data_IF_150936303982
#
_entry.id   IF_150936303982
#
_cell.length_a   1.000
_cell.length_b   1.000
_cell.length_c   1.000
_cell.angle_alpha   90.00
_cell.angle_beta   90.00
_cell.angle_gamma   90.00
#
_symmetry.space_group_name_H-M   'P 1'
#
loop_
_entity.id
_entity.type
_entity.pdbx_description
1 polymer ?
#
# COMPACT_ATOMS: atom_id res chain seq x y z
N UNK A 1 -5.71 0.93 -1.66
CA UNK A 1 -4.80 0.25 -0.91
C UNK A 1 -5.59 -0.92 -0.27
N UNK A 2 -4.92 -1.81 -0.06
CA UNK A 2 -5.53 -2.87 0.65
C UNK A 2 -4.34 -3.41 1.40
N UNK A 3 -5.17 -4.27 2.65
CA UNK A 3 -3.07 -4.57 3.63
C UNK A 3 -3.74 -6.45 3.45
N UNK A 4 -4.73 -6.64 4.23
CA UNK A 4 -5.55 -7.98 4.30
C UNK A 4 -6.53 -8.12 3.29
N UNK A 5 -6.74 -9.83 3.03
CA UNK A 5 -7.89 -10.51 1.95
C UNK A 5 -7.56 -11.46 2.81
N UNK A 6 -8.77 -11.87 3.69
CA UNK A 6 -9.17 -13.11 4.26
C UNK A 6 -10.47 -13.42 4.96
N UNK A 7 -11.05 -14.60 4.96
CA UNK A 7 -12.04 -14.86 5.49
C UNK A 7 -11.93 -14.85 6.83
N UNK A 8 -13.28 -14.24 7.67
CA UNK A 8 -13.64 -14.27 9.09
C UNK A 8 -14.75 -14.68 9.33
N UNK A 9 -14.50 -15.71 10.37
CA UNK A 9 -16.09 -16.60 10.49
C UNK A 9 -16.68 -15.68 11.67
N UNK A 10 -16.56 -14.90 11.91
CA UNK A 10 -17.40 -13.84 12.97
C UNK A 10 -16.91 -12.50 12.22
N UNK A 11 -18.29 -11.56 12.16
CA UNK A 11 -18.13 -10.80 11.54
C UNK A 11 -18.21 -9.59 12.56
N UNK A 12 -18.52 -9.51 13.77
CA UNK A 12 -17.66 -8.54 14.91
C UNK A 12 -16.90 -8.19 15.12
N UNK A 13 -16.02 -8.79 14.79
CA UNK A 13 -14.37 -8.55 15.58
C UNK A 13 -13.93 -8.40 14.38
N UNK A 14 -13.60 -7.69 13.06
CA UNK A 14 -13.09 -7.86 11.86
C UNK A 14 -12.39 -6.80 11.83
N UNK A 15 -10.72 -6.98 11.89
CA UNK A 15 -10.01 -5.76 11.79
C UNK A 15 -10.20 -4.86 10.53
N UNK A 16 -9.99 -3.56 10.87
CA UNK A 16 -10.73 -2.69 9.82
C UNK A 16 -9.89 -2.66 8.45
N UNK A 17 -8.20 -3.18 8.44
CA UNK A 17 -7.85 -3.11 7.27
C UNK A 17 -8.10 -4.48 6.73
N UNK A 18 -8.73 -5.69 7.07
CA UNK A 18 -8.94 -6.78 6.34
C UNK A 18 -10.53 -6.36 5.71
N UNK A 19 -10.48 -7.38 4.55
CA UNK A 19 -11.52 -7.43 3.35
C UNK A 19 -11.71 -8.80 3.27
N UNK A 20 -12.91 -9.26 2.97
CA UNK A 20 -13.25 -10.96 3.05
C UNK A 20 -13.27 -10.82 1.50
N UNK A 21 -12.85 -12.19 1.31
CA UNK A 21 -12.62 -12.54 -0.48
C UNK A 21 -13.76 -12.56 -1.56
N UNK A 22 -14.71 -12.53 -0.84
CA UNK A 22 -16.21 -12.33 -1.90
C UNK A 22 -16.44 -10.36 -1.62
N UNK A 23 -15.89 -10.17 -0.85
CA UNK A 23 -16.23 -7.92 -0.79
C UNK A 23 -14.70 -8.13 -2.04
N UNK A 24 -13.88 -8.24 -1.60
CA UNK A 24 -12.97 -8.32 -2.56
C UNK A 24 -13.05 -8.44 -3.91
N UNK A 25 -13.66 -9.78 -4.20
CA UNK A 25 -14.05 -10.10 -5.72
C UNK A 25 -14.97 -9.25 -6.34
N UNK A 26 -16.24 -8.47 -5.19
CA UNK A 26 -17.30 -7.73 -5.42
C UNK A 26 -16.48 -6.06 -5.78
N UNK A 27 -15.23 -5.72 -5.43
CA UNK A 27 -14.59 -4.57 -5.95
C UNK A 27 -14.10 -4.83 -6.89
N UNK A 28 -12.88 -6.27 -7.31
CA UNK A 28 -12.96 -5.95 -8.86
C UNK A 28 -13.88 -6.29 -9.89
N UNK A 29 -15.14 -7.35 -9.45
CA UNK A 29 -16.18 -7.18 -10.18
C UNK A 29 -16.48 -5.65 -10.86
N UNK A 30 -16.71 -5.10 -10.00
CA UNK A 30 -17.16 -3.33 -9.76
C UNK A 30 -16.42 -2.40 -10.87
N UNK A 31 -14.71 -2.91 -10.59
CA UNK A 31 -13.95 -2.11 -11.77
C UNK A 31 -14.37 -2.46 -12.85
N UNK A 32 -14.29 -3.92 -13.03
CA UNK A 32 -14.53 -4.51 -14.71
C UNK A 32 -15.60 -4.08 -15.28
N UNK A 33 -17.31 -3.69 -14.78
CA UNK A 33 -18.43 -3.56 -14.95
C UNK A 33 -18.78 -2.23 -14.85
N UNK A 34 -17.86 -1.19 -14.66
CA UNK A 34 -17.65 -0.05 -14.53
C UNK A 34 -16.68 0.22 -15.33
N UNK A 35 -16.07 -0.07 -15.94
CA UNK A 35 -14.79 -0.11 -17.45
C UNK A 35 -13.48 1.01 -16.52
N UNK A 36 -13.71 0.40 -15.55
CA UNK A 36 -11.96 1.57 -14.93
C UNK A 36 -11.03 0.51 -15.77
N UNK A 37 -9.84 1.55 -15.77
CA UNK A 37 -8.81 1.10 -16.71
C UNK A 37 -7.96 0.40 -15.34
N UNK A 38 -7.57 -0.12 -14.79
CA UNK A 38 -6.75 -1.07 -14.03
C UNK A 38 -5.32 -1.52 -15.08
N UNK A 39 -4.77 -0.62 -14.12
CA UNK A 39 -3.04 -0.76 -14.87
C UNK A 39 -2.02 -0.27 -13.62
N UNK A 40 -0.88 -1.64 -13.78
CA UNK A 40 0.44 -1.54 -13.19
C UNK A 40 0.75 -0.01 -12.15
N UNK A 41 1.19 0.03 -11.30
CA UNK A 41 1.92 0.79 -10.96
C UNK A 41 3.25 1.98 -11.29
N UNK A 42 4.16 0.69 -11.86
CA UNK A 42 5.11 0.91 -12.77
C UNK A 42 4.29 2.30 -14.41
N UNK A 43 3.45 1.20 -14.89
CA UNK A 43 2.42 1.89 -16.22
C UNK A 43 2.23 3.50 -15.42
N UNK A 44 1.76 3.56 -14.38
CA UNK A 44 1.62 4.66 -14.03
C UNK A 44 2.62 5.66 -14.01
N UNK A 45 4.08 5.28 -12.90
CA UNK A 45 4.89 6.40 -12.49
C UNK A 45 5.42 6.75 -14.48
N UNK A 46 5.29 5.67 -15.22
CA UNK A 46 6.18 6.21 -16.98
C UNK A 46 4.84 6.56 -17.87
N UNK A 47 3.66 6.93 -17.05
CA UNK A 47 2.91 7.93 -17.76
C UNK A 47 2.93 9.19 -17.46
N UNK A 48 3.35 9.29 -16.11
CA UNK A 48 3.69 10.84 -15.50
C UNK A 48 5.05 11.16 -16.14
N UNK A 49 5.35 10.66 -15.66
CA UNK A 49 7.32 10.70 -16.50
C UNK A 49 7.41 11.21 -17.77
N UNK A 50 6.64 10.56 -18.60
CA UNK A 50 6.11 11.11 -20.51
C UNK A 50 5.40 12.09 -20.31
N UNK A 51 4.72 12.94 -19.50
CA UNK A 51 3.51 13.53 -19.40
C UNK A 51 2.37 13.36 -19.70
N UNK A 52 2.04 11.59 -20.23
CA UNK A 52 1.03 11.36 -20.73
C UNK A 52 -0.58 11.41 -20.02
N UNK A 53 -1.49 11.84 -21.06
CA UNK A 53 -2.85 11.76 -20.65
C UNK A 53 -3.06 10.38 -19.63
N UNK A 54 -2.67 10.97 -18.09
CA UNK A 54 -3.71 9.09 -17.73
C UNK A 54 -5.34 9.47 -17.88
N UNK A 55 -5.36 7.99 -18.47
CA UNK A 55 -7.26 8.24 -19.00
C UNK A 55 -8.24 8.20 -17.61
N UNK A 56 -9.05 8.83 -18.06
CA UNK A 56 -10.57 8.82 -16.94
C UNK A 56 -10.63 7.62 -16.32
N UNK A 57 -11.08 7.28 -14.89
CA UNK A 57 -11.50 6.16 -14.35
C UNK A 57 -9.83 4.68 -14.55
N UNK A 58 -8.75 5.39 -13.99
CA UNK A 58 -7.37 4.76 -13.98
C UNK A 58 -7.18 4.20 -12.59
N UNK A 59 -6.75 2.90 -12.44
CA UNK A 59 -7.02 3.06 -11.42
C UNK A 59 -5.45 1.74 -11.19
N UNK A 60 -4.60 2.09 -9.99
CA UNK A 60 -3.87 1.07 -9.21
C UNK A 60 -4.19 0.16 -8.43
N UNK A 61 -3.82 -0.98 -8.09
CA UNK A 61 -4.23 -1.98 -7.14
C UNK A 61 -3.03 -2.04 -6.25
N UNK A 62 -3.20 -2.04 -4.89
CA UNK A 62 -2.14 -2.01 -4.00
C UNK A 62 -2.28 -2.70 -2.58
N UNK A 63 -1.36 -3.41 -2.36
CA UNK A 63 -1.57 -4.58 -1.16
C UNK A 63 -0.26 -4.40 -0.08
N UNK A 64 -0.53 -3.84 1.03
CA UNK A 64 0.82 -3.83 2.12
C UNK A 64 0.32 -5.05 2.77
N UNK A 65 2.33 -4.60 3.46
CA UNK A 65 2.96 -5.76 4.37
C UNK A 65 3.04 -7.13 4.21
N UNK A 66 2.55 -7.55 2.69
CA UNK A 66 3.28 -8.68 2.61
C UNK A 66 2.43 -9.84 3.12
N UNK A 67 1.20 -10.22 3.63
CA UNK A 67 0.38 -11.30 4.13
C UNK A 67 0.46 -12.13 3.35
N UNK A 68 0.67 -13.56 4.03
CA UNK A 68 0.13 -14.47 3.03
C UNK A 68 -0.77 -14.72 3.01
N UNK A 69 -1.96 -14.36 3.66
CA UNK A 69 -3.66 -14.06 2.83
C UNK A 69 -4.18 -13.85 1.17
N UNK A 70 -2.57 -12.52 1.15
CA UNK A 70 -2.88 -12.44 -0.37
C UNK A 70 -2.58 -12.28 -1.28
N UNK A 71 -1.57 -14.08 -1.13
CA UNK A 71 -0.99 -15.03 -1.56
C UNK A 71 -2.45 -15.68 -2.40
N UNK A 72 -2.94 -16.16 -1.17
CA UNK A 72 -4.03 -17.50 -0.81
C UNK A 72 -5.23 -16.70 -1.34
N UNK A 73 -5.47 -15.70 -1.35
CA UNK A 73 -7.07 -15.40 -1.80
C UNK A 73 -7.01 -14.34 -2.66
N UNK A 74 -6.36 -13.46 -2.31
CA UNK A 74 -6.06 -11.78 -3.67
C UNK A 74 -5.28 -12.19 -4.54
N UNK A 75 -4.83 -12.52 -5.14
CA UNK A 75 -3.69 -13.35 -6.42
C UNK A 75 -4.97 -14.27 -7.21
N UNK A 76 -5.52 -15.11 -6.91
CA UNK A 76 -5.88 -15.75 -7.16
C UNK A 76 -7.77 -15.15 -8.01
N UNK A 77 -8.19 -14.04 -7.07
CA UNK A 77 -8.79 -13.13 -7.52
C UNK A 77 -8.64 -12.29 -8.65
N UNK A 78 -7.60 -11.34 -8.26
CA UNK A 78 -6.82 -10.94 -9.83
C UNK A 78 -6.67 -11.73 -10.88
N UNK A 79 -5.90 -12.80 -10.73
CA UNK A 79 -5.78 -13.76 -12.08
C UNK A 79 -6.76 -13.65 -12.92
N UNK A 80 -7.72 -14.11 -11.97
CA UNK A 80 -9.24 -14.40 -12.66
C UNK A 80 -9.99 -13.36 -13.04
N UNK A 81 -9.91 -11.95 -12.87
CA UNK A 81 -9.96 -10.46 -13.14
C UNK A 81 -9.42 -10.21 -14.37
N UNK A 82 -8.54 -10.70 -14.35
CA UNK A 82 -6.68 -10.02 -15.30
C UNK A 82 -6.45 -8.83 -14.98
N UNK A 83 -6.20 -8.63 -13.73
CA UNK A 83 -5.66 -7.12 -13.17
C UNK A 83 -4.53 -7.72 -12.98
N UNK A 84 -3.73 -6.44 -12.38
CA UNK A 84 -2.34 -6.42 -12.27
C UNK A 84 -2.60 -5.35 -10.77
N UNK A 85 -1.51 -5.52 -9.67
CA UNK A 85 -1.62 -5.35 -8.86
C UNK A 85 0.50 -5.26 -8.14
N UNK A 86 0.02 -3.88 -7.24
CA UNK A 86 1.47 -4.05 -6.45
C UNK A 86 1.66 -4.93 -5.12
N UNK A 87 2.47 -5.89 -4.83
CA UNK A 87 2.64 -6.11 -3.43
C UNK A 87 3.60 -5.69 -2.65
N UNK A 88 3.53 -4.81 -1.53
CA UNK A 88 4.81 -4.07 -0.69
C UNK A 88 4.92 -5.14 0.10
N UNK A 89 6.17 -5.54 0.34
CA UNK A 89 6.85 -6.60 1.36
C UNK A 89 7.25 -6.14 2.28
N UNK A 90 7.04 -6.14 3.63
CA UNK A 90 7.78 -6.60 4.58
C UNK A 90 9.40 -7.00 4.55
N UNK A 91 10.72 -7.10 4.66
CA UNK A 91 11.57 -8.11 4.42
C UNK A 91 11.84 -8.49 5.66
N UNK A 92 11.86 -8.42 6.59
CA UNK A 92 12.42 -9.15 8.33
C UNK A 92 11.75 -9.93 8.65
N UNK A 93 10.74 -10.54 8.00
CA UNK A 93 9.78 -11.25 8.52
C UNK A 93 9.65 -12.16 7.67
N UNK A 94 9.79 -12.09 6.13
CA UNK A 94 9.28 -13.41 5.30
C UNK A 94 9.78 -14.72 5.59
N UNK A 95 8.28 -15.41 5.51
CA UNK A 95 8.75 -16.87 5.75
C UNK A 95 8.61 -17.41 7.45
N UNK A 96 8.84 -16.12 8.13
CA UNK A 96 7.93 -16.41 9.26
C UNK A 96 7.13 -16.79 10.07
N UNK A 97 6.47 -17.93 10.97
CA UNK A 97 5.27 -18.85 11.44
C UNK A 97 4.57 -18.14 12.18
N UNK A 98 5.30 -16.64 12.37
CA UNK A 98 4.28 -15.79 13.24
C UNK A 98 3.64 -14.47 13.01
N UNK A 99 2.61 -13.86 13.01
CA UNK A 99 2.41 -12.73 12.94
C UNK A 99 3.68 -11.50 13.17
N UNK A 100 3.53 -10.36 12.35
CA UNK A 100 4.65 -9.37 12.05
C UNK A 100 4.19 -8.73 13.98
N UNK A 101 5.36 -8.10 14.49
CA UNK A 101 5.38 -7.65 15.68
C UNK A 101 4.53 -6.42 15.89
N UNK A 102 4.27 -5.63 14.90
CA UNK A 102 4.46 -4.27 14.59
C UNK A 102 2.46 -4.16 14.89
N UNK A 103 1.83 -5.44 14.69
CA UNK A 103 0.30 -5.84 14.64
C UNK A 103 0.13 -6.25 16.23
N UNK A 104 0.67 -6.53 16.96
CA UNK A 104 0.82 -6.81 18.01
C UNK A 104 0.93 -6.03 18.86
N UNK A 105 0.45 -4.46 18.72
CA UNK A 105 0.59 -3.55 19.73
C UNK A 105 -0.37 -3.11 20.12
N UNK A 106 -1.98 -3.37 20.37
CA UNK A 106 -3.29 -3.55 21.14
C UNK A 106 -3.56 -4.83 21.49
N UNK A 107 -4.55 -4.84 22.53
CA UNK A 107 -4.86 -6.09 23.21
C UNK A 107 -6.14 -6.80 21.92
N UNK A 108 -6.47 -5.53 21.24
CA UNK A 108 -7.60 -6.18 20.21
C UNK A 108 -7.11 -6.90 19.09
N UNK A 109 -5.68 -6.30 18.69
CA UNK A 109 -5.06 -7.00 17.12
C UNK A 109 -3.96 -8.34 17.93
N UNK A 110 -3.88 -8.65 19.47
CA UNK A 110 -3.39 -9.59 19.98
C UNK A 110 -4.35 -10.59 19.82
N UNK A 111 -5.27 -10.40 20.49
CA UNK A 111 -6.50 -11.41 20.82
C UNK A 111 -7.32 -12.03 19.37
N UNK A 112 -6.95 -11.11 18.45
CA UNK A 112 -7.55 -11.54 17.13
C UNK A 112 -6.35 -12.10 16.53
N UNK A 113 -4.94 -12.05 16.60
CA UNK A 113 -3.62 -13.17 16.13
C UNK A 113 -3.97 -14.53 16.65
N UNK A 114 -4.32 -14.30 18.16
CA UNK A 114 -4.59 -15.48 19.00
C UNK A 114 -5.70 -16.42 18.30
N UNK A 115 -6.52 -15.84 18.32
CA UNK A 115 -7.68 -16.60 17.45
C UNK A 115 -7.76 -17.05 15.86
N UNK A 116 -6.81 -16.30 15.29
CA UNK A 116 -6.73 -16.54 13.70
C UNK A 116 -5.29 -16.38 13.36
N UNK A 117 -4.13 -17.59 13.83
CA UNK A 117 -2.60 -17.11 13.87
C UNK A 117 -2.48 -17.13 12.58
N UNK A 118 -2.88 -17.69 11.51
CA UNK A 118 -2.52 -17.58 10.04
C UNK A 118 -3.27 -16.44 9.33
N UNK A 119 -4.29 -15.50 9.84
CA UNK A 119 -4.12 -14.50 9.18
C UNK A 119 -3.82 -13.25 9.12
N UNK A 120 -2.24 -12.86 9.61
CA UNK A 120 -1.15 -12.58 9.48
C UNK A 120 0.30 -12.81 9.60
N UNK A 121 0.00 -14.15 9.06
CA UNK A 121 1.67 -14.61 8.64
C UNK A 121 2.10 -14.07 7.50
N UNK A 122 3.65 -13.62 7.50
CA UNK A 122 3.91 -13.17 6.43
C UNK A 122 4.14 -14.65 5.38
N UNK A 123 4.47 -13.70 3.70
CA UNK A 123 4.58 -15.03 3.03
C UNK A 123 6.22 -15.52 3.17
N UNK A 124 6.27 -16.35 2.50
CA UNK A 124 7.80 -17.12 2.23
C UNK A 124 8.55 -16.57 0.78
N UNK A 125 9.64 -17.29 0.59
CA UNK A 125 10.37 -16.35 -0.34
C UNK A 125 9.45 -17.20 -1.69
N UNK A 126 9.46 -18.46 -1.81
CA UNK A 126 8.39 -19.00 -2.68
C UNK A 126 7.30 -18.44 -3.34
N UNK A 127 6.19 -17.86 -2.46
CA UNK A 127 5.40 -17.03 -2.56
C UNK A 127 5.16 -15.87 -3.42
N UNK A 128 6.36 -15.26 -2.65
CA UNK A 128 6.65 -13.89 -3.29
C UNK A 128 7.49 -14.04 -4.55
N UNK A 129 8.43 -15.29 -4.71
CA UNK A 129 8.87 -15.15 -6.27
C UNK A 129 7.63 -15.86 -7.02
N UNK A 130 6.72 -16.35 -6.57
CA UNK A 130 5.65 -16.87 -7.28
C UNK A 130 4.25 -15.75 -7.79
N UNK A 131 4.34 -14.46 -7.30
CA UNK A 131 3.96 -13.35 -7.59
C UNK A 131 4.13 -12.69 -8.47
N UNK A 132 5.68 -12.84 -8.56
CA UNK A 132 6.51 -12.07 -9.56
C UNK A 132 6.57 -12.68 -10.70
N UNK A 133 6.41 -14.26 -10.68
CA UNK A 133 6.35 -15.09 -12.29
C UNK A 133 5.05 -14.88 -12.90
N UNK A 134 3.85 -14.42 -11.57
CA UNK A 134 2.85 -14.67 -12.26
C UNK A 134 2.59 -12.72 -12.86
N UNK A 135 3.47 -12.60 -12.95
CA UNK A 135 3.22 -10.79 -13.20
C UNK A 135 2.40 -9.85 -12.39
N UNK A 136 2.89 -9.94 -11.45
CA UNK A 136 2.50 -9.24 -10.19
C UNK A 136 3.44 -8.37 -9.86
N UNK A 137 3.34 -7.08 -9.57
CA UNK A 137 4.52 -5.89 -9.24
C UNK A 137 4.98 -5.98 -7.61
N UNK A 138 5.98 -6.26 -7.30
CA UNK A 138 7.02 -6.39 -5.90
C UNK A 138 7.64 -5.34 -6.02
N UNK A 139 6.90 -5.11 -4.76
CA UNK A 139 7.72 -3.46 -4.26
C UNK A 139 8.00 -3.73 -2.41
N UNK A 140 9.08 -2.75 -2.12
CA UNK A 140 9.59 -2.45 -0.77
C UNK A 140 8.63 -1.83 0.57
N UNK A 141 8.56 -2.50 1.58
CA UNK A 141 7.83 -1.99 2.94
C UNK A 141 9.22 -2.02 3.84
N UNK A 142 10.15 -1.28 3.53
CA UNK A 142 10.87 -1.81 4.58
C UNK A 142 11.72 -3.38 5.23
N UNK A 143 12.31 -3.26 5.89
CA UNK A 143 13.11 -4.19 6.54
C UNK A 143 11.90 -4.74 7.83
N UNK A 144 11.81 -4.24 8.63
CA UNK A 144 10.95 -4.12 9.93
C UNK A 144 9.69 -2.89 10.00
N UNK A 145 9.12 -2.78 9.12
CA UNK A 145 8.17 -1.67 9.22
C UNK A 145 8.44 -0.52 10.29
N UNK A 146 9.50 0.42 10.43
CA UNK A 146 9.62 1.41 11.34
C UNK A 146 9.46 2.50 10.68
N UNK A 147 8.35 3.61 11.37
CA UNK A 147 8.35 4.97 10.68
C UNK A 147 9.29 5.64 10.51
N UNK A 148 10.16 5.39 8.90
CA UNK A 148 11.33 6.33 8.80
C UNK A 148 11.88 7.50 8.96
N UNK A 149 11.24 8.34 8.94
CA UNK A 149 11.31 9.56 9.48
C UNK A 149 11.34 9.62 10.52
N UNK A 150 10.97 8.59 11.49
CA UNK A 150 10.84 9.04 12.97
C UNK A 150 12.56 8.32 13.87
N UNK A 151 13.44 7.47 12.96
CA UNK A 151 14.53 7.01 13.36
C UNK A 151 15.89 7.56 12.98
N UNK A 152 16.77 7.22 13.63
CA UNK A 152 18.09 7.75 12.86
C UNK A 152 18.53 7.78 11.33
N UNK A 153 18.63 8.42 10.77
CA UNK A 153 19.14 8.72 9.40
C UNK A 153 19.96 7.13 8.46
N UNK A 154 20.74 6.76 9.16
CA UNK A 154 21.71 5.50 9.03
C UNK A 154 20.76 4.69 9.37
N UNK A 155 19.69 3.90 9.99
CA UNK A 155 19.17 3.37 10.01
C UNK A 155 17.83 3.37 9.51
N UNK A 156 17.02 4.15 8.60
CA UNK A 156 16.64 4.65 7.98
C UNK A 156 16.81 3.92 6.08
N UNK A 157 18.57 4.03 6.11
CA UNK A 157 19.12 4.13 4.77
C UNK A 157 19.50 2.58 5.06
N UNK A 158 19.30 1.38 5.90
CA UNK A 158 19.59 0.47 6.41
C UNK A 158 17.95 -0.38 5.88
N UNK A 159 16.96 0.21 6.67
CA UNK A 159 15.76 -0.50 5.74
C UNK A 159 15.35 -0.17 4.66
N UNK A 160 15.98 0.96 3.34
CA UNK A 160 15.69 1.29 2.81
C UNK A 160 16.19 -0.03 1.53
N UNK A 161 17.62 -0.37 1.81
CA UNK A 161 18.88 -0.07 1.06
C UNK A 161 18.72 -2.27 1.33
N UNK A 162 18.36 -2.77 2.27
CA UNK A 162 18.67 -3.89 2.78
C UNK A 162 17.63 -4.54 2.08
N UNK A 163 16.47 -4.05 2.38
CA UNK A 163 14.69 -4.42 2.02
C UNK A 163 14.89 -4.60 0.57
N UNK A 164 15.27 -3.42 -0.32
CA UNK A 164 15.27 -3.71 -1.76
C UNK A 164 16.28 -5.16 -2.31
N UNK A 165 17.63 -5.27 -1.67
CA UNK A 165 18.66 -6.13 -2.13
C UNK A 165 17.59 -7.56 -1.45
N UNK A 166 17.09 -7.71 -0.62
CA UNK A 166 16.34 -9.09 -0.39
C UNK A 166 15.37 -9.36 -1.26
N UNK A 167 14.48 -8.59 -1.99
CA UNK A 167 13.48 -8.50 -2.75
C UNK A 167 14.01 -8.83 -3.52
N UNK A 168 14.92 -8.15 -4.73
CA UNK A 168 16.36 -8.83 -5.77
C UNK A 168 16.16 -10.12 -5.70
N UNK A 169 16.83 -10.30 -4.68
CA UNK A 169 17.51 -11.98 -4.39
C UNK A 169 16.60 -12.84 -4.50
N UNK A 170 15.15 -12.82 -4.01
CA UNK A 170 13.74 -13.35 -4.31
C UNK A 170 13.31 -13.38 -5.65
N UNK A 171 13.44 -12.44 -6.30
CA UNK A 171 12.58 -12.16 -7.66
C UNK A 171 13.56 -12.34 -8.76
N UNK A 172 14.35 -11.78 -8.38
CA UNK A 172 15.81 -12.09 -9.44
C UNK A 172 14.92 -10.70 -10.54
N UNK A 173 14.77 -10.09 -10.03
CA UNK A 173 14.40 -8.72 -11.14
C UNK A 173 14.27 -7.09 -10.03
N UNK A 174 14.31 -6.51 -10.62
CA UNK A 174 15.30 -4.93 -10.03
C UNK A 174 13.68 -4.59 -9.06
N UNK A 175 14.06 -4.12 -8.07
CA UNK A 175 12.59 -3.36 -7.30
C UNK A 175 12.55 -2.35 -7.17
N UNK A 176 11.75 -1.73 -8.23
CA UNK A 176 11.97 -0.07 -8.26
C UNK A 176 11.01 0.86 -7.65
N UNK A 177 9.73 -0.08 -6.56
CA UNK A 177 8.86 0.47 -6.02
C UNK A 177 9.17 0.29 -4.44
N UNK A 178 8.50 1.71 -3.76
CA UNK A 178 8.44 1.67 -2.36
C UNK A 178 7.17 1.86 -1.41
N UNK A 179 6.93 1.30 -0.36
CA UNK A 179 6.12 2.42 0.04
C UNK A 179 6.57 2.84 1.39
N UNK A 180 5.86 3.91 2.18
CA UNK A 180 6.68 4.18 3.60
C UNK A 180 5.55 3.20 4.78
N UNK A 181 6.48 3.01 5.84
CA UNK A 181 5.61 2.41 6.72
C UNK A 181 5.07 3.47 7.52
N UNK A 182 3.59 3.20 7.71
CA UNK A 182 2.42 4.64 8.20
C UNK A 182 2.20 4.79 7.29
N UNK A 183 3.46 5.56 6.55
CA UNK A 183 3.38 7.14 5.26
C UNK A 183 2.60 8.12 5.40
N UNK A 184 2.43 8.61 6.58
CA UNK A 184 1.58 9.58 7.05
C UNK A 184 2.53 11.04 7.04
N UNK A 185 2.19 11.61 6.03
CA UNK A 185 3.12 13.09 6.28
C UNK A 185 2.64 13.85 7.15
N UNK A 186 1.51 13.98 8.10
CA UNK A 186 1.21 14.78 9.54
C UNK A 186 1.67 14.11 10.42
N UNK A 187 2.15 12.72 10.43
CA UNK A 187 2.87 11.88 11.65
C UNK A 187 4.05 11.70 11.27
N UNK A 188 5.15 13.04 9.95
CA UNK A 188 5.94 12.66 10.00
C UNK A 188 7.22 11.10 10.22
N UNK A 189 6.14 10.54 8.89
CA UNK A 189 6.52 9.03 8.96
C UNK A 189 7.62 8.93 7.79
N UNK A 190 7.53 10.13 7.15
CA UNK A 190 8.58 10.08 6.06
C UNK A 190 9.14 12.01 5.80
N UNK A 191 10.40 12.05 5.08
CA UNK A 191 10.24 13.56 5.36
C UNK A 191 11.54 13.49 4.09
N UNK A 192 12.42 14.28 3.46
CA UNK A 192 12.91 14.91 2.66
C UNK A 192 14.41 13.77 2.74
N UNK A 193 14.72 14.05 3.73
CA UNK A 193 15.58 13.41 3.78
C UNK A 193 15.97 12.01 3.45
N UNK A 194 15.10 10.79 4.06
CA UNK A 194 14.00 9.64 3.67
C UNK A 194 13.56 9.63 2.12
N UNK A 195 13.30 10.42 1.62
CA UNK A 195 12.87 10.45 -0.07
C UNK A 195 14.19 10.52 -0.63
N UNK A 196 15.38 11.41 -0.30
CA UNK A 196 16.61 11.82 -0.81
C UNK A 196 17.35 9.97 -1.05
N UNK A 197 16.90 9.11 0.14
CA UNK A 197 18.11 7.78 0.01
C UNK A 197 17.11 6.81 -0.35
N UNK A 198 15.54 6.76 -0.89
CA UNK A 198 15.10 5.70 -1.76
C UNK A 198 15.39 6.61 -3.39
N UNK A 199 15.80 7.41 -3.58
CA UNK A 199 15.93 7.93 -4.63
C UNK A 199 17.65 7.56 -4.69
N UNK A 200 18.44 7.51 -4.08
CA UNK A 200 20.14 7.10 -3.67
C UNK A 200 20.10 5.94 -3.82
N UNK A 201 18.82 5.06 -3.22
CA UNK A 201 19.08 3.52 -3.48
C UNK A 201 18.21 2.77 -5.07
N UNK A 202 18.09 3.53 -5.49
CA UNK A 202 17.34 3.91 -7.13
C UNK A 202 15.90 2.97 -6.98
N UNK A 203 15.09 3.71 -6.09
CA UNK A 203 13.67 3.46 -6.60
C UNK A 203 13.22 4.25 -7.36
N UNK A 204 12.14 3.89 -8.33
CA UNK A 204 11.82 5.18 -8.94
C UNK A 204 10.31 5.68 -8.71
N UNK A 205 9.75 5.02 -7.39
CA UNK A 205 8.08 5.97 -7.00
C UNK A 205 7.79 5.17 -5.50
N UNK A 206 7.26 6.24 -4.79
CA UNK A 206 7.10 5.86 -3.33
C UNK A 206 5.39 6.52 -3.19
N UNK A 207 4.93 5.57 -2.50
CA UNK A 207 3.51 5.00 -1.98
C UNK A 207 3.63 6.00 -0.49
N UNK A 208 2.54 6.41 -0.41
CA UNK A 208 2.47 7.19 0.88
C UNK A 208 0.94 6.61 1.44
N UNK A 209 0.59 6.95 2.60
CA UNK A 209 -0.92 6.67 3.47
C UNK A 209 -1.99 8.15 3.53
N UNK A 210 -1.25 8.73 2.45
CA UNK A 210 -1.97 10.73 2.60
C UNK A 210 -3.34 10.14 1.40
N UNK A 211 -4.68 10.30 1.98
CA UNK A 211 -5.32 9.77 0.81
C UNK A 211 -5.82 10.95 -0.23
N UNK A 212 -5.71 10.73 -0.98
CA UNK A 212 -5.34 11.32 -2.38
C UNK A 212 -5.77 10.89 -3.52
N UNK A 213 -5.87 11.14 -4.93
CA UNK A 213 -5.70 11.22 -6.10
C UNK A 213 -4.12 11.76 -6.63
N UNK A 214 -3.75 10.33 -7.50
CA UNK A 214 -2.56 10.88 -8.29
C UNK A 214 -3.09 11.50 -9.58
N UNK A 215 -2.09 12.80 -9.52
CA UNK A 215 -2.30 13.86 -11.06
C UNK A 215 -0.91 14.02 -11.69
N UNK A 216 -0.69 14.52 -12.77
CA UNK A 216 0.68 14.82 -13.36
C UNK A 216 1.79 15.26 -12.72
N UNK A 217 0.99 16.00 -11.96
CA UNK A 217 2.07 16.91 -10.98
C UNK A 217 2.28 16.81 -9.41
N UNK A 218 1.87 15.39 -9.77
CA UNK A 218 2.11 14.86 -8.30
C UNK A 218 3.56 13.86 -8.33
N UNK A 219 4.29 14.56 -6.98
CA UNK A 219 5.58 13.77 -6.48
C UNK A 219 5.65 12.21 -6.88
N UNK A 220 5.87 11.87 -7.76
CA UNK A 220 6.39 10.22 -7.84
C UNK A 220 6.99 9.37 -6.17
N UNK A 221 8.06 10.22 -5.51
CA UNK A 221 8.12 9.50 -4.39
C UNK A 221 7.00 10.01 -2.66
N UNK A 222 5.90 10.46 -3.23
CA UNK A 222 4.91 10.51 -2.65
C UNK A 222 3.51 10.38 -2.87
N UNK A 223 3.12 9.53 -3.65
CA UNK A 223 1.87 8.75 -4.32
C UNK A 223 0.92 9.02 -3.32
N UNK A 224 0.18 9.76 -3.52
CA UNK A 224 -1.36 9.10 -2.34
C UNK A 224 -2.35 8.32 -2.52
N UNK A 225 -2.80 7.33 -1.40
CA UNK A 225 -3.53 5.87 -2.04
C UNK A 225 -5.02 6.41 -1.28
N UNK A 226 -5.87 5.87 -1.33
CA UNK A 226 -7.20 5.26 -1.56
C UNK A 226 -7.35 4.41 -0.17
N UNK A 227 -7.04 4.13 0.98
CA UNK A 227 -7.42 2.86 1.72
C UNK A 227 -9.07 2.47 1.75
N UNK A 228 -8.74 0.92 1.41
CA UNK A 228 -9.69 0.60 1.28
C UNK A 228 -9.93 -0.65 2.59
N UNK A 229 -11.12 -0.79 3.03
CA UNK A 229 -11.58 -1.74 4.45
C UNK A 229 -12.41 -2.75 4.21
N UNK A 230 -12.70 -3.73 5.39
CA UNK A 230 -13.80 -4.49 5.14
C UNK A 230 -15.19 -3.86 5.42
N UNK A 231 -15.24 -2.84 5.40
CA UNK A 231 -16.73 -1.90 5.71
C UNK A 231 -16.81 -1.02 4.33
N UNK A 232 -16.20 -1.41 3.10
CA UNK A 232 -16.11 -1.27 2.13
C UNK A 232 -17.37 -1.42 0.99
N UNK A 233 -18.26 -1.56 1.49
CA UNK A 233 -19.68 -2.30 0.57
C UNK A 233 -19.54 -1.45 -0.70
N UNK A 234 -20.55 -2.11 -1.67
CA UNK A 234 -20.62 -1.39 -2.73
C UNK A 234 -20.58 -0.06 -3.15
N UNK A 235 -21.34 0.75 -2.69
CA UNK A 235 -21.54 2.18 -2.28
C UNK A 235 -20.17 2.99 -2.05
N UNK A 236 -19.90 2.00 -0.91
CA UNK A 236 -18.58 2.98 -0.81
C UNK A 236 -17.27 3.29 -0.99
N UNK A 237 -17.35 2.08 -1.57
CA UNK A 237 -15.64 1.90 -2.37
C UNK A 237 -16.54 2.29 -3.70
N UNK A 238 -17.39 2.40 -4.49
CA UNK A 238 -17.37 3.35 -5.60
C UNK A 238 -17.33 4.77 -5.32
N UNK A 239 -17.72 5.42 -4.01
CA UNK A 239 -17.98 6.70 -3.60
C UNK A 239 -16.42 6.99 -3.40
N UNK A 240 -15.65 6.26 -2.72
CA UNK A 240 -14.03 6.26 -2.60
C UNK A 240 -13.20 6.04 -3.58
N UNK A 241 -13.54 5.49 -4.99
CA UNK A 241 -12.83 5.75 -6.53
C UNK A 241 -13.37 6.13 -7.26
N UNK A 242 -14.20 7.04 -7.03
CA UNK A 242 -15.11 7.93 -7.73
C UNK A 242 -14.23 9.37 -7.31
N UNK A 243 -13.80 9.42 -6.14
CA UNK A 243 -12.87 10.96 -5.87
C UNK A 243 -14.06 11.31 -4.68
N UNK A 244 -15.06 10.89 -3.70
CA UNK A 244 -15.81 11.43 -2.92
C UNK A 244 -14.70 11.91 -2.00
N UNK A 245 -13.06 11.64 -1.46
CA UNK A 245 -12.45 12.13 -0.44
C UNK A 245 -11.56 13.73 -1.25
N UNK A 246 -11.81 14.14 -2.58
CA UNK A 246 -11.19 15.37 -3.33
C UNK A 246 -11.83 16.13 -2.59
N UNK A 247 -13.27 16.25 -2.13
CA UNK A 247 -13.37 17.74 -1.28
C UNK A 247 -12.85 17.90 0.10
N UNK A 248 -12.59 16.92 0.81
CA UNK A 248 -11.84 16.28 2.29
C UNK A 248 -10.25 17.24 1.88
N UNK A 249 -9.70 16.62 1.10
CA UNK A 249 -8.64 16.85 0.69
C UNK A 249 -8.58 18.70 0.54
N UNK A 250 -9.34 19.12 -0.53
CA UNK A 250 -9.66 20.97 -0.61
C UNK A 250 -10.06 21.34 1.00
N UNK A 251 -10.97 21.16 1.49
CA UNK A 251 -11.05 21.83 2.72
C UNK A 251 -9.80 21.55 3.91
N UNK A 252 -9.67 20.95 3.83
CA UNK A 252 -8.15 20.07 5.01
C UNK A 252 -7.04 21.59 4.53
N UNK A 253 -7.05 21.44 3.17
CA UNK A 253 -5.60 22.22 2.37
C UNK A 253 -6.34 23.53 3.00
N UNK A 254 -7.57 24.38 2.65
CA UNK A 254 -8.03 25.18 2.82
C UNK A 254 -7.99 26.01 4.11
N UNK A 255 -8.25 25.19 5.61
CA UNK A 255 -7.84 25.20 6.79
C UNK A 255 -6.52 25.11 6.88
N UNK A 256 -5.49 24.48 6.70
CA UNK A 256 -4.02 24.13 6.69
C UNK A 256 -3.63 25.66 6.39
N UNK A 257 -4.14 26.27 5.14
CA UNK A 257 -3.59 27.64 4.66
C UNK A 257 -4.08 28.79 5.61
N UNK A 258 -5.84 29.03 6.27
CA UNK A 258 -5.47 29.50 6.78
C UNK A 258 -4.91 29.57 8.13
N UNK A 259 -4.52 28.46 9.16
CA UNK A 259 -3.75 28.59 10.35
C UNK A 259 -2.63 28.87 9.94
N UNK A 260 -1.78 28.42 8.64
CA UNK A 260 -0.51 29.00 8.24
C UNK A 260 -0.76 30.63 8.27
N UNK A 261 -1.92 31.41 7.54
CA UNK A 261 -1.72 32.61 7.95
C UNK A 261 -2.09 33.53 9.01
N UNK A 262 -2.72 33.01 9.92
CA UNK A 262 -2.84 33.74 11.27
C UNK A 262 -1.56 33.35 12.52
N UNK A 263 -0.58 32.32 12.29
CA UNK A 263 0.53 32.14 12.85
C UNK A 263 1.58 33.18 11.97
N UNK A 264 1.65 33.68 10.60
CA UNK A 264 2.56 34.84 10.04
C UNK A 264 1.70 36.19 10.82
N UNK A 265 0.76 36.63 11.35
CA UNK A 265 0.00 37.67 11.91
C UNK A 265 0.36 37.68 13.50
N UNK A 266 1.16 36.62 13.99
CA UNK A 266 1.30 36.61 15.44
C UNK A 266 3.24 37.38 15.46
#
# INVERSE_FOLDING_TARGET
>A
MYHSVSQFPNEDKIPYDNVDPSLFENHLRLLKDKKYNVISLNELIVNIKDEKKIKPKTIVITLDDGFKNNFDYALPLLNRHHFSATFFIITGHIGESKPYKHLLMDETAIEYCKMYPESRLPMSEMEIRELSDQGMEIGSHSVTHRSLGNININEAQLEIVESKSCLEKITTKKIDLFTYPFGSRTYGDFNEETKNLLIQAGYKAACTTDIGKVTLDTDIYQLPRIPISGHDGYYSFLFKIAGAYDWVNKVKNLFQKYIKRIDIIK
#
